data_IF_712944596116
#
_entry.id   IF_712944596116
#
_cell.length_a   1.000
_cell.length_b   1.000
_cell.length_c   1.000
_cell.angle_alpha   90.00
_cell.angle_beta   90.00
_cell.angle_gamma   90.00
#
_symmetry.space_group_name_H-M   'P 1'
#
loop_
_entity.id
_entity.type
_entity.pdbx_description
1 polymer ?
#
# COMPACT_ATOMS: atom_id res chain seq x y z
N UNK A 1 12.19 -7.87 2.21
CA UNK A 1 10.93 -8.39 3.42
C UNK A 1 10.54 -6.86 3.94
N UNK A 2 8.96 -6.20 4.18
CA UNK A 2 8.98 -5.02 4.66
C UNK A 2 9.48 -5.06 6.48
N UNK A 3 9.82 -3.47 5.76
CA UNK A 3 10.45 -3.22 7.47
C UNK A 3 9.68 -1.61 7.47
N UNK A 4 9.06 -2.08 8.67
CA UNK A 4 7.79 -1.21 9.55
C UNK A 4 8.79 0.01 10.02
N UNK A 5 8.85 1.01 9.75
CA UNK A 5 9.34 2.38 10.23
C UNK A 5 8.52 2.21 11.67
N UNK A 6 9.45 2.83 12.46
CA UNK A 6 8.84 3.36 14.38
C UNK A 6 8.13 4.62 13.71
N UNK A 7 6.67 4.66 14.25
CA UNK A 7 5.43 5.11 14.38
C UNK A 7 4.66 5.18 13.05
N UNK A 8 4.53 3.95 12.12
CA UNK A 8 3.55 3.68 11.45
C UNK A 8 2.98 2.89 12.02
N UNK A 9 1.23 2.46 12.02
CA UNK A 9 0.41 2.12 12.12
C UNK A 9 0.02 1.22 11.10
N UNK A 10 -0.23 -0.18 10.74
CA UNK A 10 -1.20 -0.38 9.75
C UNK A 10 -1.99 -1.43 10.37
N UNK A 11 -3.32 -1.36 9.83
CA UNK A 11 -4.59 -2.42 10.07
C UNK A 11 -5.45 -2.62 9.04
N UNK A 12 -5.10 -3.67 9.26
CA UNK A 12 -6.21 -4.61 8.58
C UNK A 12 -7.29 -5.21 8.50
N UNK A 13 -7.99 -4.74 7.63
CA UNK A 13 -10.00 -4.63 7.78
C UNK A 13 -10.46 -5.86 6.61
N UNK A 14 -10.42 -6.67 6.67
CA UNK A 14 -10.46 -7.17 5.81
C UNK A 14 -9.65 -7.52 4.48
N UNK A 15 -10.66 -6.71 3.26
CA UNK A 15 -9.86 -6.67 2.16
C UNK A 15 -9.45 -5.13 2.06
N UNK A 16 -9.18 -4.06 3.22
CA UNK A 16 -9.09 -3.03 2.82
C UNK A 16 -7.38 -2.68 4.18
N UNK A 17 -6.57 -2.37 3.91
CA UNK A 17 -5.74 -1.77 4.73
C UNK A 17 -5.43 -0.67 4.57
N UNK A 18 -5.38 -0.05 6.09
CA UNK A 18 -5.07 1.34 6.57
C UNK A 18 -3.75 1.25 7.04
N UNK A 19 -2.78 2.60 6.31
CA UNK A 19 -1.42 2.74 6.66
C UNK A 19 -1.77 4.63 7.46
N UNK A 20 -1.44 4.40 8.71
CA UNK A 20 -1.83 5.71 9.79
C UNK A 20 -0.19 5.77 10.02
N UNK A 21 -0.13 7.13 9.48
CA UNK A 21 1.52 7.52 10.36
C UNK A 21 1.25 9.05 10.94
N UNK A 22 2.50 9.82 12.03
CA UNK A 22 2.19 11.15 11.96
C UNK A 22 3.19 11.75 10.81
N UNK A 23 3.84 11.32 10.10
CA UNK A 23 4.61 11.81 8.94
C UNK A 23 3.88 10.81 7.82
N UNK A 24 3.85 12.05 6.37
CA UNK A 24 3.40 11.69 5.52
C UNK A 24 4.13 11.00 4.71
N UNK A 25 5.67 11.50 4.78
CA UNK A 25 6.60 10.78 4.13
C UNK A 25 6.54 9.35 4.38
N UNK A 26 6.60 8.55 5.81
CA UNK A 26 7.34 7.62 6.66
C UNK A 26 5.37 6.50 5.45
N UNK A 27 4.26 7.40 5.87
CA UNK A 27 3.19 6.52 5.58
C UNK A 27 3.22 6.48 3.86
N UNK A 28 3.51 7.61 3.30
CA UNK A 28 3.85 7.18 1.44
C UNK A 28 4.82 6.21 1.44
N UNK A 29 5.95 5.88 1.68
CA UNK A 29 6.75 5.34 1.78
C UNK A 29 6.17 3.62 2.20
N UNK A 30 5.46 3.43 3.21
CA UNK A 30 5.21 2.03 3.62
C UNK A 30 3.76 1.05 2.67
N UNK A 31 3.18 2.47 1.87
CA UNK A 31 1.78 2.00 1.32
C UNK A 31 2.47 1.75 0.40
N UNK A 32 3.55 2.52 -0.27
CA UNK A 32 4.25 2.10 -1.83
C UNK A 32 5.06 0.54 -1.64
N UNK A 33 5.78 0.65 -0.74
CA UNK A 33 6.48 -0.84 -0.48
C UNK A 33 5.19 -1.88 -0.42
N UNK A 34 4.25 -1.93 0.20
CA UNK A 34 2.90 -2.68 0.29
C UNK A 34 2.40 -3.37 -0.93
N UNK A 35 2.79 -2.08 -2.14
CA UNK A 35 2.23 -2.35 -3.28
C UNK A 35 3.28 -2.42 -4.16
N UNK A 36 4.50 -2.93 -4.00
CA UNK A 36 5.93 -3.20 -4.78
C UNK A 36 5.75 -4.75 -4.27
N UNK A 37 5.55 -4.90 -3.02
CA UNK A 37 5.44 -6.22 -2.64
C UNK A 37 4.63 -7.30 -3.17
N UNK A 38 3.55 -6.84 -3.63
CA UNK A 38 2.65 -7.59 -4.59
C UNK A 38 2.99 -7.36 -6.12
N UNK A 39 4.06 -6.55 -6.80
CA UNK A 39 3.74 -6.51 -7.87
C UNK A 39 4.31 -7.41 -8.61
N UNK A 40 3.77 -7.95 -9.51
CA UNK A 40 4.26 -9.07 -10.48
C UNK A 40 4.48 -8.91 -11.83
N UNK A 41 5.84 -8.79 -12.00
CA UNK A 41 6.78 -8.29 -13.59
C UNK A 41 6.38 -10.03 -13.77
N UNK A 42 6.34 -9.57 -15.27
CA UNK A 42 5.83 -10.98 -16.52
C UNK A 42 4.96 -11.16 -16.82
N UNK A 43 3.78 -10.53 -16.43
CA UNK A 43 2.43 -10.99 -16.56
C UNK A 43 1.73 -10.58 -17.07
N UNK A 44 0.77 -10.32 -17.86
CA UNK A 44 -0.16 -9.57 -18.43
C UNK A 44 -1.06 -8.88 -17.71
N UNK A 45 -0.72 -7.35 -16.99
CA UNK A 45 -1.70 -6.93 -15.89
C UNK A 45 -2.99 -6.67 -16.48
N UNK A 46 -3.49 -6.63 -17.60
CA UNK A 46 -5.22 -6.86 -17.87
C UNK A 46 -5.87 -7.89 -17.68
N UNK A 47 -5.12 -9.24 -17.31
CA UNK A 47 -5.92 -10.46 -17.17
C UNK A 47 -5.02 -10.58 -15.55
N UNK A 48 -4.16 -10.40 -14.78
CA UNK A 48 -3.73 -10.77 -13.59
C UNK A 48 -3.63 -9.20 -12.96
N UNK A 49 -4.94 -8.72 -12.18
CA UNK A 49 -5.02 -7.75 -11.40
C UNK A 49 -4.78 -8.27 -9.91
N UNK A 50 -4.52 -9.20 -9.47
CA UNK A 50 -4.24 -9.69 -8.07
C UNK A 50 -2.97 -9.12 -7.38
N UNK A 51 -2.85 -7.67 -6.52
CA UNK A 51 -2.42 -6.59 -6.29
C UNK A 51 -3.27 -6.35 -4.85
N UNK A 52 -2.26 -5.59 -3.85
CA UNK A 52 -2.79 -4.20 -3.38
C UNK A 52 -2.67 -3.30 -3.78
N UNK A 53 -3.12 -2.31 -3.94
CA UNK A 53 -3.34 -1.19 -4.77
C UNK A 53 -3.71 -0.20 -3.96
N UNK A 54 -2.84 1.38 -3.86
CA UNK A 54 -3.01 2.69 -3.02
C UNK A 54 -4.53 3.17 -3.83
N UNK A 55 -6.11 3.22 -2.80
CA UNK A 55 -7.02 3.58 -3.54
C UNK A 55 -7.24 5.39 -2.87
N UNK A 56 -6.36 5.57 -1.67
CA UNK A 56 -6.28 6.57 -1.17
C UNK A 56 -5.46 7.44 -0.57
N UNK A 57 -5.09 8.61 -0.95
CA UNK A 57 -3.81 9.08 -0.23
C UNK A 57 -3.84 10.56 0.29
N UNK A 58 -4.06 10.50 1.69
CA UNK A 58 -4.54 11.85 1.92
C UNK A 58 -6.05 12.63 2.30
N UNK A 59 -6.74 11.35 2.30
CA UNK A 59 -7.85 11.84 2.04
C UNK A 59 -8.93 12.13 0.59
N UNK A 60 -7.45 11.64 -0.45
CA UNK A 60 -8.16 12.13 -1.69
C UNK A 60 -8.23 10.79 -2.41
N UNK A 61 -9.24 10.12 -3.15
CA UNK A 61 -9.39 8.95 -3.60
C UNK A 61 -7.88 9.09 -5.19
N UNK A 62 -7.72 8.55 -5.44
CA UNK A 62 -6.80 8.10 -6.37
C UNK A 62 -7.33 6.92 -7.51
N UNK A 63 -8.09 6.48 -7.27
CA UNK A 63 -8.30 4.95 -7.80
C UNK A 63 -9.57 5.09 -9.21
#
# INVERSE_FOLDING_TARGET
>A
MLKLRQGVQVKVEGSDIRVESVSRELAGQTAASIEQLTRRPGFDNRIFQDGIYIVEKSGKEVA
#
